data_IF_722477908220
#
_entry.id   IF_722477908220
#
_cell.length_a   1.000
_cell.length_b   1.000
_cell.length_c   1.000
_cell.angle_alpha   90.00
_cell.angle_beta   90.00
_cell.angle_gamma   90.00
#
_symmetry.space_group_name_H-M   'P 1'
#
loop_
_entity.id
_entity.type
_entity.pdbx_description
1 polymer ?
#
# COMPACT_ATOMS: atom_id res chain seq x y z
N UNK A 1 -12.88 25.90 22.93
CA UNK A 1 -12.56 26.08 21.32
C UNK A 1 -11.78 24.80 21.31
N UNK A 2 -11.57 23.99 22.07
CA UNK A 2 -10.44 23.37 22.03
C UNK A 2 -11.12 21.47 22.10
N UNK A 3 -12.47 21.63 21.69
CA UNK A 3 -13.05 20.20 22.12
C UNK A 3 -14.04 19.77 20.77
N UNK A 4 -13.83 20.19 19.77
CA UNK A 4 -13.58 19.95 18.51
C UNK A 4 -12.75 19.46 18.06
N UNK A 5 -11.77 19.09 17.90
CA UNK A 5 -10.75 17.85 17.63
C UNK A 5 -10.37 16.76 17.54
N UNK A 6 -11.30 16.01 18.67
CA UNK A 6 -11.44 14.75 18.85
C UNK A 6 -13.01 14.40 18.00
N UNK A 7 -14.28 15.28 17.51
CA UNK A 7 -15.26 15.41 16.86
C UNK A 7 -14.40 14.76 15.24
N UNK A 8 -13.38 15.45 14.98
CA UNK A 8 -13.48 15.14 13.79
C UNK A 8 -12.54 14.13 13.32
N UNK A 9 -12.26 13.34 14.39
CA UNK A 9 -11.35 12.14 14.62
C UNK A 9 -11.85 10.83 13.36
N UNK A 10 -11.86 10.41 12.73
CA UNK A 10 -12.43 9.36 11.81
C UNK A 10 -13.72 8.89 11.75
N UNK A 11 -14.20 9.29 10.34
CA UNK A 11 -15.54 9.19 9.69
C UNK A 11 -15.11 7.87 8.92
N UNK A 12 -14.10 6.62 9.46
CA UNK A 12 -14.54 5.43 8.85
C UNK A 12 -14.57 4.35 10.36
N UNK A 13 -16.12 4.44 10.49
CA UNK A 13 -16.45 3.36 10.66
C UNK A 13 -17.09 2.41 10.35
N UNK A 14 -15.65 1.00 10.53
CA UNK A 14 -15.74 -0.12 9.96
C UNK A 14 -16.86 -1.22 10.91
N UNK A 15 -18.58 -0.91 10.13
CA UNK A 15 -19.61 -1.81 10.78
C UNK A 15 -19.47 -3.01 10.68
N UNK A 16 -19.68 -3.97 11.89
CA UNK A 16 -19.34 -5.36 11.42
C UNK A 16 -20.90 -5.77 11.26
N UNK A 17 -20.95 -6.29 10.03
CA UNK A 17 -22.29 -6.79 9.75
C UNK A 17 -22.61 -7.63 11.22
N UNK A 18 -24.00 -7.91 11.54
CA UNK A 18 -24.64 -8.70 12.01
C UNK A 18 -24.87 -10.38 11.86
N UNK A 19 -24.26 -11.58 12.62
CA UNK A 19 -24.85 -12.61 12.19
C UNK A 19 -23.37 -13.39 11.87
N UNK A 20 -23.20 -14.18 11.30
CA UNK A 20 -22.34 -15.20 10.97
C UNK A 20 -20.97 -14.34 10.69
N UNK A 21 -21.39 -13.87 9.52
CA UNK A 21 -20.11 -12.97 9.01
C UNK A 21 -19.61 -11.77 10.01
N UNK A 22 -20.13 -11.18 10.92
CA UNK A 22 -19.61 -10.42 11.65
C UNK A 22 -18.70 -11.33 12.71
N UNK A 23 -18.90 -12.30 13.31
CA UNK A 23 -18.01 -13.07 13.83
C UNK A 23 -17.28 -13.67 13.27
N UNK A 24 -16.81 -13.68 12.14
CA UNK A 24 -15.73 -14.21 11.33
C UNK A 24 -14.74 -12.80 11.26
N UNK A 25 -15.51 -11.73 10.48
CA UNK A 25 -14.54 -10.41 10.89
C UNK A 25 -14.20 -9.74 12.38
N UNK A 26 -14.59 -10.55 13.85
CA UNK A 26 -13.90 -10.10 14.71
C UNK A 26 -13.15 -11.19 14.68
N UNK A 27 -13.15 -12.45 14.62
CA UNK A 27 -11.70 -13.22 14.82
C UNK A 27 -10.77 -12.73 13.91
N UNK A 28 -10.78 -11.94 12.86
CA UNK A 28 -9.32 -11.55 12.47
C UNK A 28 -8.92 -10.24 12.76
N UNK A 29 -7.68 -10.19 13.44
CA UNK A 29 -7.07 -8.96 14.13
C UNK A 29 -7.09 -7.62 12.61
N UNK A 30 -7.75 -6.76 13.63
CA UNK A 30 -8.01 -5.01 12.79
C UNK A 30 -6.75 -4.90 11.62
N UNK A 31 -5.19 -5.28 12.56
CA UNK A 31 -4.03 -4.77 11.50
C UNK A 31 -4.29 -5.51 10.10
N UNK A 32 -4.89 -6.54 9.74
CA UNK A 32 -4.89 -7.02 8.87
C UNK A 32 -6.04 -6.26 7.95
N UNK A 33 -6.91 -6.05 8.33
CA UNK A 33 -7.33 -4.81 7.45
C UNK A 33 -7.16 -3.70 6.73
N UNK A 34 -6.58 -2.93 8.14
CA UNK A 34 -5.86 -2.03 8.47
C UNK A 34 -4.30 -1.58 7.15
N UNK A 35 -4.19 -2.81 6.89
CA UNK A 35 -2.91 -3.13 5.84
C UNK A 35 -3.72 -3.37 4.28
N UNK A 36 -4.83 -3.49 4.21
CA UNK A 36 -5.69 -3.71 3.01
C UNK A 36 -5.26 -2.31 1.83
N UNK A 37 -5.28 -0.84 1.91
CA UNK A 37 -4.54 -0.25 1.22
C UNK A 37 -3.20 -0.22 0.51
N UNK A 38 -2.33 -0.76 1.34
CA UNK A 38 -1.10 -0.84 0.93
C UNK A 38 -0.74 -1.98 0.23
N UNK A 39 -1.36 -3.04 0.59
CA UNK A 39 -1.66 -4.34 -0.11
C UNK A 39 -2.18 -4.17 -1.47
N UNK A 40 -2.94 -3.75 -1.76
CA UNK A 40 -3.88 -3.30 -2.72
C UNK A 40 -2.62 -2.46 -3.91
N UNK A 41 -2.15 -1.70 -3.25
CA UNK A 41 -1.14 -0.84 -4.05
C UNK A 41 0.54 -1.75 -4.17
N UNK A 42 0.48 -2.59 -3.63
CA UNK A 42 1.56 -3.49 -3.99
C UNK A 42 0.94 -4.49 -5.23
N UNK A 43 0.04 -4.88 -5.18
CA UNK A 43 -0.61 -5.76 -6.19
C UNK A 43 -0.65 -5.23 -7.28
N UNK A 44 -1.22 -4.21 -7.25
CA UNK A 44 -1.51 -3.23 -8.61
C UNK A 44 -0.14 -2.69 -9.37
N UNK A 45 0.71 -2.59 -8.31
CA UNK A 45 2.20 -2.28 -8.96
C UNK A 45 3.19 -3.24 -9.13
N UNK A 46 3.18 -5.00 -8.58
CA UNK A 46 3.61 -5.62 -9.20
C UNK A 46 2.98 -6.17 -10.45
N UNK A 47 1.43 -6.09 -10.17
CA UNK A 47 0.96 -6.73 -12.05
C UNK A 47 0.83 -5.16 -12.94
N UNK A 48 1.50 -4.18 -12.65
CA UNK A 48 1.21 -3.39 -13.74
C UNK A 48 2.97 -2.96 -13.99
N UNK A 49 3.80 -2.76 -12.81
CA UNK A 49 5.14 -2.95 -13.43
C UNK A 49 6.03 -3.76 -14.47
N UNK A 50 4.94 -5.20 -14.23
CA UNK A 50 5.92 -6.54 -14.47
C UNK A 50 7.16 -6.78 -14.30
N UNK A 51 7.87 -7.34 -15.40
CA UNK A 51 9.47 -8.05 -15.07
C UNK A 51 10.08 -7.09 -15.48
N UNK A 52 11.22 -6.37 -14.10
CA UNK A 52 11.80 -5.46 -14.41
C UNK A 52 12.90 -6.25 -15.43
N UNK A 53 12.59 -5.20 -16.51
CA UNK A 53 13.87 -5.43 -17.67
C UNK A 53 15.12 -4.55 -17.41
N UNK A 54 16.59 -5.63 -17.51
CA UNK A 54 17.76 -5.02 -16.93
C UNK A 54 18.05 -3.90 -17.84
N UNK A 55 18.87 -2.94 -16.82
CA UNK A 55 19.53 -2.12 -18.27
C UNK A 55 20.33 -2.32 -19.78
N UNK A 56 20.45 -1.65 -20.53
CA UNK A 56 21.09 -2.44 -22.04
C UNK A 56 22.95 -2.43 -21.33
N UNK A 57 22.63 -1.04 -20.72
CA UNK A 57 24.34 -0.88 -20.09
C UNK A 57 25.00 -1.52 -18.94
N UNK A 58 24.04 -2.59 -18.67
CA UNK A 58 24.38 -3.44 -17.98
C UNK A 58 25.70 -4.08 -18.14
N UNK A 59 27.37 -3.72 -17.53
CA UNK A 59 28.31 -4.12 -18.32
C UNK A 59 28.85 -3.54 -18.94
N UNK A 60 28.58 -2.33 -19.89
CA UNK A 60 29.03 -1.46 -20.54
C UNK A 60 29.79 -0.09 -19.46
N UNK A 61 31.39 -0.50 -19.92
CA UNK A 61 31.66 0.77 -19.06
C UNK A 61 31.45 2.10 -19.43
N UNK A 62 31.33 3.06 -19.09
CA UNK A 62 31.39 4.68 -19.49
C UNK A 62 32.36 5.07 -19.71
N UNK A 63 31.99 5.71 -21.01
CA UNK A 63 33.58 6.14 -21.40
C UNK A 63 33.19 7.72 -21.66
N UNK A 64 34.48 8.10 -20.78
CA UNK A 64 34.46 9.92 -20.65
C UNK A 64 35.02 10.65 -21.71
N UNK A 65 33.83 11.35 -22.97
CA UNK A 65 34.45 12.14 -23.38
C UNK A 65 35.46 13.37 -22.96
N UNK A 66 36.55 13.03 -23.11
CA UNK A 66 37.88 13.25 -22.40
C UNK A 66 38.11 14.75 -23.57
N UNK A 67 37.92 16.09 -23.31
CA UNK A 67 38.06 17.21 -23.92
C UNK A 67 39.39 17.27 -25.00
N UNK A 68 39.19 17.87 -26.34
CA UNK A 68 40.32 18.39 -27.05
C UNK A 68 41.93 19.44 -26.44
#
# INVERSE_FOLDING_TARGET
MFGTATALGVVVNVRVPEGDLGTLMKSIPTFWYAALPYLMTIVILAGVVGRSTPPAADGVPYVKEGKA
#
